data_IF_623964618755
#
_entry.id   IF_623964618755
#
_cell.length_a   1.000
_cell.length_b   1.000
_cell.length_c   1.000
_cell.angle_alpha   90.00
_cell.angle_beta   90.00
_cell.angle_gamma   90.00
#
_symmetry.space_group_name_H-M   'P 1'
#
loop_
_entity.id
_entity.type
_entity.pdbx_description
1 polymer ?
#
# COMPACT_ATOMS: atom_id res chain seq x y z
N UNK A 1 -14.05 -11.07 -20.26
CA UNK A 1 -12.72 -10.25 -19.49
C UNK A 1 -12.83 -10.41 -17.90
N UNK A 2 -13.35 -10.60 -16.96
CA UNK A 2 -13.38 -10.76 -15.61
C UNK A 2 -13.18 -12.63 -15.30
N UNK A 3 -13.63 -12.98 -15.59
CA UNK A 3 -13.23 -14.98 -15.96
C UNK A 3 -12.08 -15.44 -16.48
N UNK A 4 -11.15 -14.54 -17.16
CA UNK A 4 -10.41 -14.64 -17.98
C UNK A 4 -8.92 -14.19 -16.82
N UNK A 5 -9.49 -12.82 -16.62
CA UNK A 5 -8.70 -12.16 -15.30
C UNK A 5 -8.75 -13.13 -13.99
N UNK A 6 -9.97 -13.44 -13.62
CA UNK A 6 -10.17 -14.62 -12.62
C UNK A 6 -8.66 -16.21 -12.88
N UNK A 7 -9.17 -16.22 -14.02
CA UNK A 7 -8.47 -17.72 -14.15
C UNK A 7 -7.07 -17.31 -14.34
N UNK A 8 -6.42 -15.99 -14.73
CA UNK A 8 -5.06 -15.84 -14.80
C UNK A 8 -4.23 -15.94 -12.99
N UNK A 9 -5.39 -15.23 -12.41
CA UNK A 9 -4.77 -14.92 -10.78
C UNK A 9 -5.06 -16.29 -9.99
N UNK A 10 -5.76 -17.05 -10.14
CA UNK A 10 -6.23 -18.09 -9.47
C UNK A 10 -4.85 -19.30 -8.62
N UNK A 11 -3.96 -19.61 -10.07
CA UNK A 11 -2.79 -20.23 -9.61
C UNK A 11 -1.78 -19.36 -8.75
N UNK A 12 -1.53 -18.36 -8.68
CA UNK A 12 -1.12 -17.30 -7.73
C UNK A 12 -1.36 -16.98 -6.71
N UNK A 13 -3.43 -16.36 -6.67
CA UNK A 13 -3.88 -16.98 -5.04
C UNK A 13 -3.45 -17.80 -4.13
N UNK A 14 -3.48 -19.10 -5.04
CA UNK A 14 -3.19 -20.59 -4.28
C UNK A 14 -1.70 -20.93 -4.14
N UNK A 15 -0.83 -19.91 -4.46
CA UNK A 15 0.44 -20.46 -4.26
C UNK A 15 1.05 -20.44 -2.86
N UNK A 16 1.66 -21.19 -2.45
CA UNK A 16 2.44 -21.31 -1.36
C UNK A 16 3.02 -19.84 -0.74
N UNK A 17 3.58 -18.82 -2.02
CA UNK A 17 3.98 -17.79 -1.54
C UNK A 17 3.17 -16.60 -0.95
N UNK A 18 1.70 -16.67 -1.28
CA UNK A 18 0.36 -15.98 -1.09
C UNK A 18 0.07 -16.72 0.46
N UNK A 19 0.12 -17.55 0.45
CA UNK A 19 -0.08 -18.00 1.63
C UNK A 19 0.68 -17.60 2.74
N UNK A 20 2.05 -17.80 2.01
CA UNK A 20 3.30 -17.16 3.92
C UNK A 20 3.10 -15.90 3.54
N UNK A 21 2.65 -15.10 2.70
CA UNK A 21 2.56 -13.53 3.02
C UNK A 21 1.01 -13.16 3.69
N UNK A 22 0.16 -13.82 3.29
CA UNK A 22 -0.57 -13.88 4.72
C UNK A 22 -0.53 -14.08 5.77
N UNK A 23 0.22 -15.37 6.11
CA UNK A 23 0.57 -15.85 7.53
C UNK A 23 1.67 -14.65 8.24
N UNK A 24 2.20 -13.99 7.11
CA UNK A 24 3.32 -13.25 7.74
C UNK A 24 2.27 -11.55 8.19
N UNK A 25 1.57 -11.34 7.19
CA UNK A 25 0.48 -10.29 7.93
C UNK A 25 0.13 -10.36 8.85
N UNK A 26 -0.93 -11.51 9.23
CA UNK A 26 -1.79 -12.14 10.26
C UNK A 26 -1.03 -12.33 11.61
N UNK A 27 0.38 -12.62 11.41
CA UNK A 27 1.31 -12.97 12.29
C UNK A 27 1.62 -11.23 13.12
N UNK A 28 2.02 -10.92 12.07
CA UNK A 28 2.13 -8.94 12.60
C UNK A 28 1.08 -8.20 12.91
N UNK A 29 -0.06 -8.23 12.65
CA UNK A 29 -2.00 -7.92 13.15
C UNK A 29 -1.41 -8.54 14.43
N UNK A 30 -1.41 -9.43 15.01
CA UNK A 30 -1.69 -10.11 15.80
C UNK A 30 -0.57 -9.92 17.43
N UNK A 31 0.75 -9.93 16.98
CA UNK A 31 1.97 -9.20 17.39
C UNK A 31 1.14 -7.24 17.54
N UNK A 32 1.11 -6.75 16.77
CA UNK A 32 0.42 -5.59 17.40
C UNK A 32 -0.81 -5.52 18.03
N UNK A 33 -1.79 -5.99 17.85
CA UNK A 33 -2.62 -6.24 19.05
C UNK A 33 -2.51 -6.68 20.15
N UNK A 34 -1.27 -7.59 20.44
CA UNK A 34 -1.29 -7.44 21.78
C UNK A 34 -0.25 -6.87 22.10
N UNK A 35 0.56 -6.19 21.38
CA UNK A 35 1.07 -5.38 22.62
C UNK A 35 0.35 -3.73 22.41
N UNK A 36 -0.17 -3.35 21.61
CA UNK A 36 -1.23 -2.19 21.58
C UNK A 36 -2.43 -1.94 21.80
N UNK A 37 -3.35 -3.11 21.50
CA UNK A 37 -4.75 -3.41 21.64
C UNK A 37 -5.20 -3.03 20.22
N UNK A 38 -6.40 -3.11 20.43
CA UNK A 38 -7.15 -2.90 18.88
C UNK A 38 -7.03 -1.67 18.16
N UNK A 39 -6.70 -0.31 19.19
CA UNK A 39 -6.55 0.38 18.38
C UNK A 39 -5.75 0.69 17.60
N UNK A 40 -3.99 0.58 17.92
CA UNK A 40 -3.09 0.21 17.53
C UNK A 40 -3.16 -0.86 16.30
N UNK A 41 -3.67 -1.64 16.19
CA UNK A 41 -3.89 -2.72 14.74
C UNK A 41 -4.53 -2.22 14.09
N UNK A 42 -6.18 -1.69 14.06
CA UNK A 42 -6.37 -1.00 13.17
C UNK A 42 -5.84 0.65 12.88
N UNK A 43 -4.83 1.51 13.45
CA UNK A 43 -4.85 1.87 13.14
C UNK A 43 -3.24 1.92 11.58
N UNK A 44 -3.08 0.52 11.68
CA UNK A 44 -2.09 0.29 10.80
C UNK A 44 -2.99 0.07 9.07
N UNK A 45 -4.32 -0.64 9.17
CA UNK A 45 -5.55 -0.74 8.28
C UNK A 45 -5.49 0.98 7.98
N UNK A 46 -6.12 1.79 8.90
CA UNK A 46 -6.87 3.12 8.45
C UNK A 46 -6.29 4.31 8.90
N UNK A 47 -4.78 4.52 8.28
CA UNK A 47 -3.85 5.09 8.63
C UNK A 47 -4.42 6.63 9.00
N UNK A 48 -5.38 7.65 8.54
CA UNK A 48 -6.02 8.59 9.05
C UNK A 48 -7.05 8.03 9.59
N UNK A 49 -7.58 6.99 10.23
CA UNK A 49 -8.82 6.90 11.24
C UNK A 49 -8.19 7.79 12.24
N UNK A 50 -9.21 8.16 13.49
CA UNK A 50 -9.42 8.43 14.84
C UNK A 50 -10.62 7.96 15.67
N UNK A 51 -10.20 7.94 16.78
CA UNK A 51 -10.70 7.19 17.94
C UNK A 51 -11.87 8.36 17.98
N UNK A 52 -13.18 8.22 18.55
CA UNK A 52 -14.13 8.98 19.48
C UNK A 52 -14.82 8.43 20.45
N UNK A 53 -14.63 7.80 21.63
CA UNK A 53 -15.15 7.30 22.47
C UNK A 53 -14.95 5.58 21.89
N UNK A 54 -16.20 4.98 21.90
CA UNK A 54 -16.29 3.77 21.21
C UNK A 54 -16.00 3.58 19.55
N UNK A 55 -16.26 4.37 18.90
CA UNK A 55 -16.06 4.90 17.45
C UNK A 55 -15.23 5.38 16.65
N UNK A 56 -14.95 4.37 15.55
CA UNK A 56 -13.75 4.41 14.60
C UNK A 56 -14.36 5.44 13.16
N UNK A 57 -13.61 6.77 13.15
CA UNK A 57 -13.97 7.74 12.41
C UNK A 57 -13.02 7.31 11.30
N UNK A 58 -13.53 6.89 9.68
CA UNK A 58 -12.85 6.70 8.80
C UNK A 58 -12.73 8.43 7.84
N UNK A 59 -11.96 8.56 7.51
CA UNK A 59 -12.29 9.25 5.83
C UNK A 59 -12.64 8.14 4.98
N UNK A 60 -13.93 8.57 4.04
CA UNK A 60 -14.70 7.93 3.42
C UNK A 60 -15.43 9.00 2.81
N UNK A 61 -15.61 8.38 1.18
CA UNK A 61 -16.65 9.10 0.16
C UNK A 61 -17.94 9.23 0.71
N UNK A 62 -18.33 7.75 1.19
CA UNK A 62 -19.62 7.88 1.56
C UNK A 62 -19.73 8.31 3.43
N UNK A 63 -21.06 8.96 3.68
CA UNK A 63 -21.05 9.25 4.64
C UNK A 63 -22.28 8.15 4.91
N UNK A 64 -21.61 7.58 5.99
CA UNK A 64 -22.20 6.03 6.46
C UNK A 64 -21.74 5.75 7.98
N UNK A 65 -22.79 5.81 9.43
CA UNK A 65 -22.88 5.18 10.05
C UNK A 65 -22.89 3.58 10.03
N UNK A 66 -21.81 2.84 10.92
CA UNK A 66 -21.85 1.47 10.79
C UNK A 66 -21.97 0.53 12.06
N UNK A 67 -22.91 0.42 12.75
CA UNK A 67 -22.87 -0.34 14.34
C UNK A 67 -22.72 -1.69 13.85
N UNK A 68 -22.01 -2.03 14.23
CA UNK A 68 -21.11 -3.42 14.70
C UNK A 68 -22.39 -4.27 15.41
N UNK A 69 -23.21 -3.66 16.62
CA UNK A 69 -24.11 -4.34 17.22
C UNK A 69 -23.71 -5.75 17.99
N UNK A 70 -22.33 -5.80 18.25
CA UNK A 70 -21.47 -7.19 19.26
C UNK A 70 -20.90 -8.10 18.10
N UNK A 71 -21.20 -7.88 16.83
CA UNK A 71 -21.08 -8.77 15.92
C UNK A 71 -19.75 -9.02 15.40
N UNK A 72 -18.55 -7.83 15.68
CA UNK A 72 -17.64 -7.35 15.42
C UNK A 72 -16.75 -7.09 14.09
N UNK A 73 -15.77 -7.29 13.95
CA UNK A 73 -14.56 -7.12 13.02
C UNK A 73 -13.74 -8.14 12.03
N UNK A 74 -13.60 -8.89 11.23
CA UNK A 74 -12.59 -9.49 10.63
C UNK A 74 -11.67 -8.77 9.85
N UNK A 75 -10.82 -8.77 10.20
CA UNK A 75 -9.74 -8.37 9.14
C UNK A 75 -8.87 -9.21 8.18
N UNK A 76 -9.27 -8.91 7.01
CA UNK A 76 -9.21 -9.72 6.03
C UNK A 76 -7.64 -8.60 4.61
N UNK A 77 -6.36 -9.24 5.41
CA UNK A 77 -5.38 -8.47 4.03
C UNK A 77 -5.90 -8.73 2.74
N UNK A 78 -5.32 -7.84 1.65
CA UNK A 78 -4.83 -8.29 0.02
C UNK A 78 -3.93 -7.89 -0.45
N UNK A 79 -3.57 -9.13 -1.50
CA UNK A 79 -2.73 -8.71 -2.00
C UNK A 79 -3.01 -7.81 -3.96
N UNK A 80 -4.51 -7.30 -3.52
CA UNK A 80 -5.41 -6.29 -4.65
C UNK A 80 -4.56 -4.95 -4.20
N UNK A 81 -3.97 -4.38 -5.05
CA UNK A 81 -4.27 -2.81 -5.85
C UNK A 81 -5.57 -2.26 -5.08
N UNK A 82 -5.51 -2.11 -3.44
CA UNK A 82 -6.64 -0.77 -3.19
C UNK A 82 -5.46 0.61 -2.52
N UNK A 83 -6.01 1.18 -2.81
CA UNK A 83 -5.95 2.85 -2.34
C UNK A 83 -5.96 2.55 -0.81
N UNK A 84 -6.79 2.17 -0.40
CA UNK A 84 -7.08 2.03 0.50
C UNK A 84 -7.98 0.69 1.39
N UNK A 85 -8.11 0.45 2.59
CA UNK A 85 -8.80 -0.54 3.06
C UNK A 85 -10.52 -0.12 2.64
N UNK A 86 -11.30 -1.50 2.68
CA UNK A 86 -12.86 -1.41 2.09
C UNK A 86 -13.52 -2.20 3.28
N UNK A 87 -14.54 -1.62 3.52
CA UNK A 87 -15.50 -2.16 4.27
C UNK A 87 -16.67 -3.12 3.45
N UNK A 88 -16.96 -4.56 3.39
CA UNK A 88 -18.03 -5.09 2.89
C UNK A 88 -19.01 -5.36 3.72
N UNK A 89 -20.19 -5.02 2.59
CA UNK A 89 -21.45 -5.45 3.20
C UNK A 89 -21.43 -6.59 4.07
N UNK A 90 -22.20 -6.85 5.22
CA UNK A 90 -22.51 -7.99 5.85
C UNK A 90 -23.74 -8.12 6.59
N UNK A 91 -24.36 -9.28 6.61
CA UNK A 91 -25.86 -9.91 7.05
C UNK A 91 -26.16 -9.22 8.76
N UNK A 92 -27.28 -9.15 9.57
CA UNK A 92 -27.28 -9.13 10.53
C UNK A 92 -26.77 -10.31 11.45
N UNK A 93 -26.42 -10.07 12.36
CA UNK A 93 -25.42 -11.03 12.95
C UNK A 93 -23.89 -11.47 12.94
N UNK A 94 -23.48 -11.23 11.57
CA UNK A 94 -22.20 -11.87 10.74
C UNK A 94 -21.11 -10.82 11.06
N UNK A 95 -20.07 -11.12 11.40
CA UNK A 95 -18.87 -9.64 11.34
C UNK A 95 -18.74 -9.24 10.41
N UNK A 96 -18.20 -7.46 10.53
CA UNK A 96 -18.24 -7.30 9.38
C UNK A 96 -16.64 -7.35 8.83
N UNK A 97 -16.68 -7.43 7.46
CA UNK A 97 -15.55 -7.90 6.90
C UNK A 97 -14.88 -6.64 6.36
N UNK A 98 -12.99 -6.43 6.80
CA UNK A 98 -12.94 -5.33 6.19
C UNK A 98 -11.19 -5.63 5.75
N UNK A 99 -11.35 -5.38 3.91
CA UNK A 99 -10.08 -5.95 3.36
C UNK A 99 -9.13 -4.65 3.42
N UNK A 100 -8.03 -5.10 3.52
CA UNK A 100 -7.00 -4.01 3.43
C UNK A 100 -5.33 -4.56 3.00
N UNK A 101 -5.00 -2.98 2.02
CA UNK A 101 -4.01 -3.81 1.61
C UNK A 101 -2.97 -3.99 2.93
N UNK A 102 -2.39 -6.03 2.17
CA UNK A 102 -0.89 -6.12 3.25
C UNK A 102 0.03 -5.48 3.53
N UNK A 103 0.42 -5.57 4.62
CA UNK A 103 1.56 -4.60 5.18
C UNK A 103 3.26 -4.73 4.40
N UNK A 104 3.24 -6.22 4.08
CA UNK A 104 3.95 -6.94 2.87
C UNK A 104 3.57 -6.99 0.87
N UNK A 105 4.62 -6.10 0.38
CA UNK A 105 4.11 -6.21 -1.14
C UNK A 105 3.79 -7.68 -1.40
N UNK A 106 2.63 -8.06 -1.54
CA UNK A 106 1.96 -8.90 -2.03
C UNK A 106 2.82 -9.27 -3.42
N UNK A 107 3.57 -10.33 -4.04
CA UNK A 107 4.21 -10.90 -5.34
C UNK A 107 3.09 -10.33 -6.88
N UNK A 108 1.74 -10.48 -6.67
CA UNK A 108 0.55 -10.20 -7.34
C UNK A 108 0.64 -9.05 -8.15
N UNK A 109 1.60 -8.11 -7.70
CA UNK A 109 1.54 -6.73 -8.85
C UNK A 109 2.67 -6.60 -8.78
N UNK A 110 3.80 -6.72 -8.61
CA UNK A 110 5.16 -6.71 -9.23
C UNK A 110 4.49 -6.93 -11.25
N UNK A 111 4.76 -5.63 -11.62
CA UNK A 111 3.83 -5.10 -12.99
C UNK A 111 4.97 -4.93 -13.65
N UNK A 112 5.53 -6.65 -14.24
CA UNK A 112 6.79 -6.76 -14.71
C UNK A 112 6.89 -6.50 -16.30
N UNK A 113 5.81 -6.13 -16.70
CA UNK A 113 4.36 -5.99 -17.79
C UNK A 113 4.42 -4.30 -18.01
N UNK A 114 4.35 -3.24 -17.12
CA UNK A 114 4.56 -2.14 -16.87
C UNK A 114 5.92 -1.17 -17.28
N UNK A 115 7.00 -1.93 -16.25
CA UNK A 115 8.65 -1.60 -15.96
C UNK A 115 9.26 -1.57 -17.48
N UNK A 116 8.47 -2.72 -18.64
CA UNK A 116 9.55 -2.55 -19.66
C UNK A 116 9.35 -1.63 -20.54
N UNK A 117 8.05 -0.88 -20.55
CA UNK A 117 7.62 0.34 -21.26
C UNK A 117 8.41 1.56 -21.03
N UNK A 118 8.20 1.67 -19.77
CA UNK A 118 8.75 3.16 -19.44
C UNK A 118 9.77 3.16 -19.49
N UNK A 119 10.87 2.12 -19.35
CA UNK A 119 12.30 1.47 -19.18
C UNK A 119 13.23 2.62 -20.88
N UNK A 120 12.68 2.78 -21.46
CA UNK A 120 13.11 3.50 -22.88
C UNK A 120 12.97 4.75 -22.82
N UNK A 121 11.87 5.30 -22.19
CA UNK A 121 11.58 6.59 -21.87
C UNK A 121 12.29 7.41 -20.45
N UNK A 122 12.17 6.44 -19.66
CA UNK A 122 12.96 7.61 -18.68
C UNK A 122 14.36 6.92 -18.58
N UNK A 123 14.81 6.12 -18.79
CA UNK A 123 15.75 5.41 -18.78
C UNK A 123 16.14 4.20 -17.24
N UNK A 124 16.66 3.22 -17.29
CA UNK A 124 16.46 2.12 -16.29
C UNK A 124 16.79 2.50 -14.74
N UNK A 125 17.85 3.83 -14.43
CA UNK A 125 17.70 4.06 -13.20
C UNK A 125 16.90 4.93 -13.05
N UNK A 126 16.24 5.75 -14.08
CA UNK A 126 14.83 6.59 -13.38
C UNK A 126 13.47 6.39 -13.27
N UNK A 127 13.25 4.76 -13.84
CA UNK A 127 12.55 3.66 -13.40
C UNK A 127 12.97 3.18 -12.27
N UNK A 128 13.98 2.78 -12.23
CA UNK A 128 14.34 1.89 -10.35
C UNK A 128 13.85 3.20 -9.23
N UNK A 129 14.54 4.14 -9.40
CA UNK A 129 14.60 4.98 -8.33
C UNK A 129 12.65 5.58 -8.17
N UNK A 130 11.85 6.01 -9.58
CA UNK A 130 10.76 5.90 -9.29
C UNK A 130 9.37 4.21 -8.82
N UNK A 131 10.09 3.34 -9.08
CA UNK A 131 9.66 1.99 -8.77
C UNK A 131 10.01 2.17 -6.95
N UNK A 132 11.09 2.70 -6.90
CA UNK A 132 11.22 2.59 -5.02
C UNK A 132 10.88 3.33 -4.50
N UNK A 133 10.12 4.52 -5.18
CA UNK A 133 9.55 5.67 -4.43
C UNK A 133 8.46 5.45 -4.12
N UNK A 134 7.55 4.56 -5.25
CA UNK A 134 6.13 4.05 -5.10
C UNK A 134 6.01 2.79 -4.13
N UNK A 135 6.75 2.18 -3.74
CA UNK A 135 6.98 0.93 -2.92
C UNK A 135 7.08 1.85 -1.41
N UNK A 136 7.93 2.49 -1.58
CA UNK A 136 7.92 2.57 -0.04
C UNK A 136 7.98 4.70 -0.13
N UNK A 137 6.47 4.53 -0.05
CA UNK A 137 5.96 6.57 0.02
C UNK A 137 6.38 7.01 1.15
N UNK A 138 6.92 8.50 0.94
CA UNK A 138 7.38 9.33 2.22
C UNK A 138 8.86 8.32 2.17
N UNK A 139 9.21 8.07 1.21
CA UNK A 139 11.25 7.90 1.51
C UNK A 139 11.70 8.72 1.06
N UNK A 140 12.93 8.86 2.06
CA UNK A 140 14.05 9.93 2.02
C UNK A 140 15.29 9.55 0.59
N UNK A 141 16.00 10.47 0.29
CA UNK A 141 16.85 10.39 -0.92
C UNK A 141 17.68 9.46 -0.91
N UNK A 142 18.00 9.47 0.95
CA UNK A 142 18.97 8.39 1.42
C UNK A 142 18.74 7.27 1.36
N UNK A 143 17.31 7.30 1.88
CA UNK A 143 16.93 5.66 1.70
C UNK A 143 16.56 5.06 0.25
N UNK A 144 15.79 5.78 -0.69
CA UNK A 144 15.98 5.83 -2.05
C UNK A 144 17.45 5.37 -2.53
N UNK A 145 18.48 6.16 -1.97
CA UNK A 145 19.91 5.51 -2.70
C UNK A 145 20.07 4.36 -2.86
N UNK A 146 20.31 3.70 -1.01
CA UNK A 146 20.27 2.36 -0.13
C UNK A 146 19.54 1.27 -1.30
N UNK A 147 18.09 1.47 -1.42
CA UNK A 147 17.58 0.70 -2.01
C UNK A 147 17.37 0.67 -3.75
N UNK A 148 17.83 1.49 -3.75
CA UNK A 148 18.49 1.70 -5.72
C UNK A 148 20.16 0.82 -5.48
N UNK A 149 21.08 1.43 -4.97
CA UNK A 149 22.64 1.09 -5.24
C UNK A 149 22.78 1.77 -5.78
N UNK A 150 22.68 3.44 -5.37
CA UNK A 150 23.49 4.53 -6.03
C UNK A 150 23.54 5.82 -5.16
N UNK A 151 24.32 6.89 -5.17
CA UNK A 151 24.78 7.09 -4.22
C UNK A 151 23.86 8.43 -4.18
N UNK A 152 23.55 9.45 -3.00
CA UNK A 152 22.79 10.24 -2.55
C UNK A 152 22.62 11.34 -3.82
N UNK A 153 23.35 12.00 -4.31
CA UNK A 153 23.67 12.90 -5.33
C UNK A 153 22.97 12.56 -6.65
N UNK A 154 23.09 11.19 -6.76
CA UNK A 154 22.66 10.97 -8.29
C UNK A 154 21.12 10.57 -7.76
N UNK A 155 20.84 9.65 -6.66
CA UNK A 155 18.99 9.37 -6.26
C UNK A 155 18.48 10.95 -5.98
N UNK A 156 19.28 12.37 -6.14
CA UNK A 156 18.87 13.22 -5.96
C UNK A 156 18.27 14.01 -7.38
N UNK A 157 19.22 13.64 -7.97
CA UNK A 157 19.39 14.03 -9.51
C UNK A 157 18.28 13.63 -10.14
N UNK A 158 18.05 12.45 -9.94
CA UNK A 158 16.99 11.28 -10.58
C UNK A 158 15.26 11.61 -10.28
N UNK A 159 15.62 11.97 -8.54
CA UNK A 159 14.46 12.61 -8.01
C UNK A 159 13.90 13.40 -8.38
N UNK A 160 15.06 14.70 -8.73
CA UNK A 160 14.26 15.93 -9.62
C UNK A 160 14.20 15.41 -10.73
N UNK A 161 14.42 14.91 -11.74
CA UNK A 161 13.68 15.30 -12.84
C UNK A 161 12.46 14.31 -13.22
N UNK A 162 12.16 13.56 -12.26
CA UNK A 162 10.90 12.79 -11.68
C UNK A 162 9.69 13.52 -11.36
N UNK A 163 10.31 14.47 -10.35
CA UNK A 163 9.46 15.39 -9.79
C UNK A 163 9.13 16.86 -10.84
N UNK A 164 10.30 17.05 -12.02
CA UNK A 164 10.16 17.82 -13.11
C UNK A 164 9.04 17.21 -14.26
N UNK A 165 8.82 15.79 -14.37
CA UNK A 165 8.09 15.07 -14.89
C UNK A 165 6.53 15.03 -14.43
N UNK A 166 6.37 15.51 -13.25
CA UNK A 166 5.12 15.51 -12.48
C UNK A 166 4.80 14.20 -11.72
N UNK A 167 5.99 12.83 -11.87
CA UNK A 167 5.57 11.67 -11.24
C UNK A 167 6.04 11.53 -9.63
N UNK A 168 6.50 12.29 -9.41
CA UNK A 168 6.78 12.37 -7.58
C UNK A 168 6.51 13.98 -7.53
N UNK A 169 6.18 13.98 -6.40
CA UNK A 169 6.27 15.43 -5.47
C UNK A 169 7.29 14.94 -4.26
N UNK A 170 7.70 16.01 -3.78
CA UNK A 170 8.67 16.02 -2.42
C UNK A 170 7.69 16.94 -1.34
N UNK A 171 7.86 17.19 -0.24
CA UNK A 171 7.69 17.60 1.15
C UNK A 171 8.98 17.58 2.03
N UNK A 172 9.51 18.87 2.20
CA UNK A 172 10.54 18.79 3.61
C UNK A 172 9.67 18.41 4.53
N UNK A 173 10.26 17.48 5.29
CA UNK A 173 10.08 16.96 7.11
C UNK A 173 11.17 17.08 7.75
N UNK A 174 11.06 18.16 8.70
CA UNK A 174 12.20 18.44 9.73
C UNK A 174 13.57 18.60 8.89
N UNK A 175 14.48 17.89 8.76
CA UNK A 175 15.84 18.20 8.14
C UNK A 175 15.60 17.12 6.96
N UNK A 176 14.89 16.62 6.72
CA UNK A 176 14.54 15.66 5.57
C UNK A 176 13.67 16.14 4.52
N UNK A 177 14.07 15.68 3.11
CA UNK A 177 12.78 15.48 1.86
C UNK A 177 12.97 14.41 1.74
N UNK A 178 11.14 14.28 1.59
CA UNK A 178 10.26 13.24 1.37
C UNK A 178 9.79 12.98 0.13
N UNK A 179 9.98 11.98 -1.01
CA UNK A 179 9.15 11.56 -2.07
C UNK A 179 8.42 10.87 -1.73
N UNK A 180 7.29 11.41 -2.61
CA UNK A 180 5.76 10.78 -2.76
C UNK A 180 5.59 10.75 -4.19
N UNK A 181 4.50 9.50 -4.67
CA UNK A 181 4.42 9.44 -6.56
C UNK A 181 3.32 9.93 -6.37
N UNK A 182 3.00 11.20 -7.57
CA UNK A 182 1.76 11.09 -8.38
C UNK A 182 0.59 10.36 -8.88
N UNK A 183 -0.51 10.82 -8.77
CA UNK A 183 -1.40 9.61 -9.33
C UNK A 183 -1.07 9.44 -10.60
N UNK A 184 -0.20 10.47 -11.82
CA UNK A 184 0.55 9.81 -12.73
C UNK A 184 1.17 9.42 -12.55
N UNK A 185 2.74 9.09 -11.33
CA UNK A 185 3.34 8.54 -11.24
C UNK A 185 3.29 7.11 -10.88
N UNK A 186 1.83 6.84 -9.93
CA UNK A 186 1.43 5.90 -9.81
C UNK A 186 0.89 4.99 -10.99
N UNK A 187 0.37 5.53 -11.80
CA UNK A 187 -0.29 5.37 -13.19
C UNK A 187 0.86 4.82 -13.99
N UNK A 188 1.55 5.58 -14.49
CA UNK A 188 2.44 4.83 -15.60
C UNK A 188 3.80 4.12 -15.26
N UNK A 189 4.06 3.88 -14.13
CA UNK A 189 5.16 2.94 -13.07
C UNK A 189 4.65 1.15 -13.30
#
# INVERSE_FOLDING_TARGET
MLERALRSAWPVLESERMRATWHTDVAHRKEVMTAGGVGAALAGVFPRASWQGDTLEVRSPLDLTIDLQGDGVVLLPTAFRLGSAMIGSAMPGEPRVVVYPAHVPMPLLEDSSRTPALTPLLGRTRTAVLRTIRRNPSSTTSQVAALVGISPGRASEHAGVLRDAGLITSHRHRNTVRHVPTTLGLEIG
#
